data_IF_903281150983
#
_entry.id   IF_903281150983
#
_cell.length_a   1.000
_cell.length_b   1.000
_cell.length_c   1.000
_cell.angle_alpha   90.00
_cell.angle_beta   90.00
_cell.angle_gamma   90.00
#
_symmetry.space_group_name_H-M   'P 1'
#
loop_
_entity.id
_entity.type
_entity.pdbx_description
1 polymer ?
#
# COMPACT_ATOMS: atom_id res chain seq x y z
N UNK A 1 18.20 29.69 14.67
CA UNK A 1 18.47 28.48 13.93
C UNK A 1 18.24 27.44 13.74
N UNK A 2 18.13 26.86 12.73
CA UNK A 2 17.82 26.09 11.38
C UNK A 2 18.28 24.78 11.88
N UNK A 3 17.90 24.03 12.93
CA UNK A 3 18.53 22.69 13.29
C UNK A 3 19.03 21.86 12.09
N UNK A 4 20.09 21.76 11.53
CA UNK A 4 20.92 20.62 10.01
C UNK A 4 20.22 19.65 10.68
N UNK A 5 19.39 18.47 10.57
CA UNK A 5 18.48 17.44 10.45
C UNK A 5 19.78 16.55 9.93
N UNK A 6 20.37 15.96 10.92
CA UNK A 6 21.48 15.08 10.98
C UNK A 6 21.34 13.84 9.88
N UNK A 7 22.23 13.68 8.59
CA UNK A 7 22.05 12.75 7.66
C UNK A 7 22.13 11.61 7.80
N UNK A 8 22.27 10.80 9.07
CA UNK A 8 21.73 9.52 9.32
C UNK A 8 20.19 9.49 9.95
N UNK A 9 19.85 10.28 10.19
CA UNK A 9 18.07 10.50 10.64
C UNK A 9 17.22 10.23 9.39
N UNK A 10 17.83 10.99 8.53
CA UNK A 10 16.69 11.25 6.57
C UNK A 10 17.40 9.59 6.40
N UNK A 11 18.05 9.21 6.20
CA UNK A 11 18.57 7.61 5.85
C UNK A 11 18.01 6.60 6.72
N UNK A 12 17.53 6.49 7.83
CA UNK A 12 16.90 5.48 8.80
C UNK A 12 15.58 5.89 8.53
N UNK A 13 14.86 7.04 8.29
CA UNK A 13 13.20 7.48 8.40
C UNK A 13 12.81 6.68 6.45
N UNK A 14 14.05 6.95 5.68
CA UNK A 14 13.42 6.13 4.24
C UNK A 14 13.38 4.83 4.15
N UNK A 15 14.28 3.90 4.49
CA UNK A 15 14.75 2.85 5.17
C UNK A 15 13.31 2.26 5.65
N UNK A 16 13.26 2.80 6.74
CA UNK A 16 11.88 2.15 7.94
C UNK A 16 10.57 2.49 6.95
N UNK A 17 10.53 3.26 5.77
CA UNK A 17 9.18 3.08 4.92
C UNK A 17 9.48 2.14 4.23
N UNK A 18 10.31 2.02 3.53
CA UNK A 18 10.59 0.76 2.06
C UNK A 18 10.17 -0.56 3.16
N UNK A 19 11.05 -0.52 3.99
CA UNK A 19 10.48 -1.83 4.81
C UNK A 19 8.96 -1.68 5.54
N UNK A 20 8.40 -0.99 5.84
CA UNK A 20 6.74 -0.78 6.45
C UNK A 20 5.59 -0.71 4.74
N UNK A 21 6.22 -0.66 3.81
CA UNK A 21 5.43 -0.63 2.66
C UNK A 21 5.84 -2.22 2.05
N UNK A 22 7.30 -2.54 1.90
CA UNK A 22 7.37 -3.84 1.04
C UNK A 22 7.48 -5.07 1.79
N UNK A 23 7.18 -4.95 3.34
CA UNK A 23 7.43 -6.40 4.45
C UNK A 23 5.75 -7.26 4.06
N UNK A 24 5.01 -6.20 4.11
CA UNK A 24 3.20 -7.03 4.39
C UNK A 24 3.46 -7.86 3.13
N UNK A 25 3.45 -7.57 1.68
CA UNK A 25 2.76 -7.97 0.61
C UNK A 25 4.22 -9.12 0.56
N UNK A 26 5.81 -8.83 0.58
CA UNK A 26 6.44 -9.82 0.48
C UNK A 26 6.24 -11.43 1.58
N UNK A 27 5.82 -10.77 2.53
CA UNK A 27 5.65 -11.45 3.91
C UNK A 27 4.45 -12.95 3.23
N UNK A 28 3.55 -12.00 2.53
CA UNK A 28 2.00 -12.86 2.26
C UNK A 28 2.17 -13.68 0.64
N UNK A 29 3.33 -12.56 -0.45
CA UNK A 29 4.06 -13.73 -1.11
C UNK A 29 4.44 -15.12 -0.96
N UNK A 30 5.21 -15.08 0.57
CA UNK A 30 5.98 -16.27 0.99
C UNK A 30 5.04 -17.01 1.00
N UNK A 31 4.12 -16.97 2.43
CA UNK A 31 2.72 -17.69 2.60
C UNK A 31 2.25 -17.87 1.44
N UNK A 32 2.14 -17.50 -0.18
CA UNK A 32 1.27 -17.88 -0.75
C UNK A 32 1.84 -18.92 -1.62
N UNK A 33 3.66 -19.32 -1.25
CA UNK A 33 4.18 -19.89 -2.24
C UNK A 33 3.68 -21.31 -1.23
N UNK A 34 3.02 -21.26 0.03
CA UNK A 34 3.06 -22.78 0.36
C UNK A 34 1.10 -23.07 0.60
N UNK A 35 0.65 -22.17 0.15
CA UNK A 35 -1.09 -22.02 0.40
C UNK A 35 -1.17 -23.01 -0.03
N UNK A 36 -2.23 -24.10 0.26
CA UNK A 36 -2.85 -24.67 -0.77
C UNK A 36 -4.41 -24.45 -1.90
N UNK A 37 -3.80 -25.00 -2.80
CA UNK A 37 -4.87 -24.46 -3.74
C UNK A 37 -6.31 -24.80 -3.76
N UNK A 38 -6.60 -26.00 -3.05
CA UNK A 38 -7.79 -26.29 -2.34
C UNK A 38 -7.94 -26.91 -0.45
N UNK A 39 -9.38 -26.70 -0.32
CA UNK A 39 -9.58 -26.90 0.91
C UNK A 39 -9.62 -28.46 0.85
N UNK A 40 -9.23 -29.25 0.96
CA UNK A 40 -9.31 -30.91 1.23
C UNK A 40 -9.66 -31.72 2.84
N UNK A 41 -9.46 -32.34 3.18
CA UNK A 41 -9.38 -33.04 4.44
C UNK A 41 -8.06 -33.38 4.98
N UNK A 42 -7.18 -33.37 3.90
CA UNK A 42 -5.28 -33.67 4.19
C UNK A 42 -5.15 -31.73 4.16
N UNK A 43 -5.63 -30.96 3.49
CA UNK A 43 -4.60 -29.60 3.82
C UNK A 43 -6.05 -28.54 4.49
N UNK A 44 -6.75 -29.31 5.50
CA UNK A 44 -7.41 -28.31 6.42
C UNK A 44 -6.93 -27.59 7.65
N UNK A 45 -5.93 -28.59 8.00
CA UNK A 45 -4.96 -28.20 9.20
C UNK A 45 -4.14 -26.77 8.38
N UNK A 46 -3.31 -27.53 7.98
CA UNK A 46 -2.17 -26.03 7.23
C UNK A 46 -3.07 -24.44 6.48
N UNK A 47 -4.26 -25.35 6.08
CA UNK A 47 -5.02 -24.13 5.49
C UNK A 47 -5.45 -23.30 7.04
N UNK A 48 -5.87 -23.89 8.04
CA UNK A 48 -6.62 -22.85 8.96
C UNK A 48 -5.25 -22.38 9.69
N UNK A 49 -4.57 -23.06 10.05
CA UNK A 49 -3.30 -22.40 10.82
C UNK A 49 -2.39 -21.41 9.68
N UNK A 50 -2.14 -21.28 8.49
CA UNK A 50 -1.70 -20.76 8.05
C UNK A 50 -2.75 -19.21 7.72
N UNK A 51 -3.78 -19.23 7.85
CA UNK A 51 -4.21 -18.11 7.71
C UNK A 51 -4.68 -17.43 9.07
N UNK A 52 -4.40 -18.20 10.55
CA UNK A 52 -4.32 -17.52 11.89
C UNK A 52 -3.33 -16.67 11.51
N UNK A 53 -2.02 -17.57 11.20
CA UNK A 53 -1.01 -16.56 11.38
C UNK A 53 -0.61 -15.32 10.50
N UNK A 54 -1.25 -15.17 9.36
CA UNK A 54 -1.62 -14.46 8.09
C UNK A 54 -2.40 -13.27 8.99
N UNK A 55 -3.50 -13.60 10.00
CA UNK A 55 -4.12 -12.34 10.49
C UNK A 55 -3.98 -11.12 11.04
N UNK A 56 -2.62 -10.81 11.18
CA UNK A 56 -2.28 -9.64 11.94
C UNK A 56 -1.71 -9.10 10.31
N UNK A 57 -1.08 -9.88 9.06
CA UNK A 57 -0.33 -9.66 7.95
C UNK A 57 -1.14 -9.01 7.07
N UNK A 58 -2.33 -9.61 6.61
CA UNK A 58 -3.43 -9.30 5.81
C UNK A 58 -3.91 -7.57 6.04
N UNK A 59 -3.98 -7.19 7.28
CA UNK A 59 -4.39 -5.62 7.12
C UNK A 59 -3.08 -4.31 7.18
N UNK A 60 -2.30 -5.42 7.48
CA UNK A 60 -0.75 -4.56 7.07
C UNK A 60 -0.74 -3.72 5.66
N UNK A 61 -1.62 -4.73 4.47
CA UNK A 61 -1.19 -4.57 3.06
C UNK A 61 -1.89 -2.66 3.25
N UNK A 62 -2.86 -2.21 3.91
CA UNK A 62 -3.37 -0.75 4.00
C UNK A 62 -2.08 0.63 4.18
N UNK A 63 -0.88 -0.07 5.11
CA UNK A 63 -0.14 0.86 5.79
C UNK A 63 0.42 1.69 4.33
N UNK A 64 1.17 0.92 3.50
CA UNK A 64 1.67 1.77 1.87
C UNK A 64 0.41 2.55 1.40
N UNK A 65 -0.84 2.20 0.93
CA UNK A 65 -1.37 3.76 0.60
C UNK A 65 -1.88 4.69 1.77
N UNK A 66 -2.42 4.53 2.69
CA UNK A 66 -2.06 5.43 3.58
C UNK A 66 -1.18 6.18 4.33
N UNK A 67 0.42 5.35 4.32
CA UNK A 67 1.59 6.12 4.61
C UNK A 67 2.08 7.54 3.94
N UNK A 68 1.59 7.16 2.47
CA UNK A 68 2.28 7.50 1.22
C UNK A 68 1.09 8.56 0.96
N UNK A 69 -0.41 8.48 1.35
CA UNK A 69 -1.21 9.79 1.12
C UNK A 69 -1.18 10.71 2.38
N UNK A 70 -0.99 10.07 3.72
CA UNK A 70 -0.80 11.09 4.88
C UNK A 70 0.33 11.83 4.58
N UNK A 71 1.41 12.10 3.74
CA UNK A 71 2.88 12.26 3.61
C UNK A 71 2.69 13.79 2.93
N UNK A 72 1.56 13.62 1.72
CA UNK A 72 1.03 14.89 0.77
C UNK A 72 0.11 15.18 1.04
N UNK A 73 -1.14 14.66 1.86
CA UNK A 73 -2.39 15.61 1.71
C UNK A 73 -2.53 15.14 3.21
N UNK A 74 -3.07 15.98 4.14
CA UNK A 74 -3.88 15.25 5.74
C UNK A 74 -5.21 14.95 5.69
N UNK A 75 -5.87 15.45 4.34
CA UNK A 75 -7.62 15.22 4.81
C UNK A 75 -7.60 13.94 3.42
N UNK A 76 -7.26 13.93 2.41
CA UNK A 76 -7.11 12.81 2.13
C UNK A 76 -6.04 11.53 2.68
N UNK A 77 -5.53 11.86 3.43
CA UNK A 77 -5.01 10.68 4.08
C UNK A 77 -6.10 10.37 5.55
N UNK A 78 -6.73 11.27 5.78
CA UNK A 78 -7.99 10.40 6.47
C UNK A 78 -8.59 9.64 5.81
N UNK A 79 -8.68 9.69 4.22
CA UNK A 79 -9.73 9.08 3.26
C UNK A 79 -9.17 7.81 3.34
N UNK A 80 -7.84 7.75 3.23
CA UNK A 80 -6.60 6.45 2.83
C UNK A 80 -6.98 5.95 4.21
N UNK A 81 -7.17 6.30 5.51
CA UNK A 81 -7.22 5.67 6.55
C UNK A 81 -8.59 5.18 6.66
N UNK A 82 -9.73 5.69 6.43
CA UNK A 82 -10.89 5.09 6.16
C UNK A 82 -11.26 3.72 5.40
N UNK A 83 -10.87 3.88 4.15
CA UNK A 83 -10.46 2.92 2.90
C UNK A 83 -9.86 1.88 3.41
N UNK A 84 -8.28 2.52 4.38
CA UNK A 84 -7.86 0.64 4.54
C UNK A 84 -8.33 -0.09 5.89
N UNK A 85 -9.33 1.27 6.78
CA UNK A 85 -9.77 0.28 7.76
C UNK A 85 -10.90 -0.67 7.39
N UNK A 86 -11.82 -0.24 6.12
CA UNK A 86 -12.14 -0.85 5.60
C UNK A 86 -12.43 -1.89 5.22
N UNK A 87 -10.89 -2.17 4.72
CA UNK A 87 -10.38 -3.08 3.66
C UNK A 87 -9.67 -4.31 4.89
N UNK A 88 -8.79 -3.68 6.17
CA UNK A 88 -8.60 -4.49 7.09
C UNK A 88 -9.68 -4.82 7.63
N UNK A 89 -10.92 -4.80 8.06
CA UNK A 89 -11.55 -5.21 8.77
C UNK A 89 -12.56 -6.34 7.82
N UNK A 90 -13.40 -5.91 6.24
CA UNK A 90 -13.55 -7.06 5.48
C UNK A 90 -12.52 -7.79 5.21
N UNK A 91 -11.49 -7.42 5.20
CA UNK A 91 -10.18 -8.63 4.97
C UNK A 91 -10.13 -10.09 5.58
N UNK A 92 -10.05 -9.26 7.04
CA UNK A 92 -9.88 -10.39 8.36
C UNK A 92 -11.45 -10.88 8.34
N UNK A 93 -12.26 -10.02 8.08
CA UNK A 93 -13.72 -11.10 8.17
C UNK A 93 -13.87 -12.51 7.06
N UNK A 94 -13.29 -12.29 5.75
CA UNK A 94 -12.81 -13.01 5.25
C UNK A 94 -11.82 -14.10 6.02
N UNK A 95 -10.99 -13.47 6.51
CA UNK A 95 -9.80 -14.30 6.67
C UNK A 95 -10.05 -15.46 7.77
N UNK A 96 -10.98 -15.03 8.64
CA UNK A 96 -11.70 -15.79 9.82
C UNK A 96 -12.65 -16.90 8.93
N UNK A 97 -13.72 -16.47 8.25
CA UNK A 97 -14.58 -17.09 7.72
C UNK A 97 -14.02 -18.18 6.89
N UNK A 98 -13.28 -18.16 6.01
CA UNK A 98 -12.66 -18.61 4.76
C UNK A 98 -11.75 -19.63 5.37
N UNK A 99 -10.81 -18.97 6.12
CA UNK A 99 -9.85 -19.50 6.26
C UNK A 99 -9.69 -20.43 7.45
N UNK A 100 -10.10 -19.69 8.48
CA UNK A 100 -9.98 -20.37 9.90
C UNK A 100 -11.33 -21.25 10.15
N UNK A 101 -12.60 -20.97 10.24
CA UNK A 101 -13.42 -21.46 10.07
C UNK A 101 -14.03 -22.14 9.10
N UNK A 102 -13.88 -21.99 8.07
CA UNK A 102 -13.87 -23.11 6.79
C UNK A 102 -12.87 -24.03 7.12
N UNK A 103 -11.96 -24.38 7.23
CA UNK A 103 -10.63 -25.43 7.93
C UNK A 103 -10.91 -25.40 9.16
N UNK A 104 -11.18 -25.13 10.26
CA UNK A 104 -11.36 -25.50 10.94
C UNK A 104 -12.74 -27.12 10.96
N UNK A 105 -13.99 -26.53 10.07
CA UNK A 105 -15.43 -27.27 9.82
C UNK A 105 -15.09 -28.09 8.69
N UNK A 106 -13.77 -28.11 7.79
CA UNK A 106 -13.06 -29.35 7.13
C UNK A 106 -12.68 -30.25 8.08
N UNK A 107 -12.14 -29.61 8.89
CA UNK A 107 -11.55 -31.26 9.49
C UNK A 107 -12.82 -31.82 10.67
N UNK A 108 -14.02 -31.36 10.75
CA UNK A 108 -15.47 -31.55 11.67
C UNK A 108 -15.72 -32.37 10.95
N UNK A 109 -16.09 -32.65 9.22
CA UNK A 109 -16.55 -33.41 8.70
C UNK A 109 -17.38 -32.71 7.53
N UNK A 110 -16.99 -31.13 7.47
CA UNK A 110 -17.13 -30.47 6.13
C UNK A 110 -18.25 -29.69 5.96
N UNK A 111 -19.51 -30.25 7.00
CA UNK A 111 -21.06 -28.99 6.87
C UNK A 111 -20.36 -27.51 7.17
N UNK A 112 -21.16 -26.81 6.34
CA UNK A 112 -21.26 -25.29 6.68
C UNK A 112 -19.88 -24.64 5.73
N UNK A 113 -18.73 -25.54 5.54
CA UNK A 113 -18.10 -25.25 5.22
C UNK A 113 -18.27 -23.73 3.28
N UNK A 114 -19.23 -24.22 2.48
CA UNK A 114 -19.78 -23.51 1.61
C UNK A 114 -20.45 -22.47 2.02
N UNK A 115 -21.42 -22.43 3.01
CA UNK A 115 -21.73 -21.24 3.48
C UNK A 115 -20.68 -19.79 4.32
N UNK A 116 -19.54 -20.82 4.92
CA UNK A 116 -18.77 -19.88 5.24
C UNK A 116 -18.29 -19.14 3.84
N UNK A 117 -17.82 -19.51 2.74
CA UNK A 117 -17.23 -18.69 1.38
C UNK A 117 -17.76 -18.24 1.38
N UNK A 118 -19.66 -18.24 1.05
CA UNK A 118 -20.64 -17.31 0.61
C UNK A 118 -20.51 -16.15 1.45
N UNK A 119 -20.24 -16.00 3.02
CA UNK A 119 -20.52 -15.35 2.98
C UNK A 119 -19.24 -14.54 3.36
N UNK A 120 -18.15 -14.60 3.30
CA UNK A 120 -16.56 -14.24 3.31
C UNK A 120 -16.27 -13.59 2.00
N UNK A 121 -17.03 -13.78 0.74
CA UNK A 121 -17.20 -13.60 0.01
C UNK A 121 -17.94 -12.21 -0.54
N UNK A 122 -18.79 -12.19 -0.15
CA UNK A 122 -20.05 -11.07 -0.23
C UNK A 122 -19.37 -10.19 1.25
N UNK A 123 -18.28 -10.33 1.75
CA UNK A 123 -17.92 -9.25 2.58
C UNK A 123 -16.39 -8.37 2.19
N UNK A 124 -15.88 -9.70 1.24
CA UNK A 124 -14.63 -8.99 1.05
C UNK A 124 -14.24 -7.93 -0.08
N UNK A 125 -15.61 -8.62 -1.13
CA UNK A 125 -15.86 -7.31 -2.15
C UNK A 125 -15.32 -6.28 -1.51
N UNK A 126 -16.26 -5.50 -0.89
CA UNK A 126 -16.14 -4.34 -0.18
C UNK A 126 -14.72 -3.89 0.45
N UNK A 127 -14.08 -4.45 0.91
CA UNK A 127 -12.84 -4.54 1.50
C UNK A 127 -11.75 -4.35 0.22
N UNK A 128 -11.82 -5.14 -0.85
CA UNK A 128 -10.71 -5.04 -1.77
C UNK A 128 -11.07 -4.15 -2.86
N UNK A 129 -12.19 -3.79 -2.93
CA UNK A 129 -12.49 -2.56 -3.77
C UNK A 129 -12.23 -0.91 -2.89
N UNK A 130 -11.99 -1.29 -1.49
CA UNK A 130 -11.79 0.27 -0.60
C UNK A 130 -10.09 -0.28 -0.63
N UNK A 131 -9.67 -1.12 -1.14
CA UNK A 131 -8.25 -1.54 -1.00
C UNK A 131 -7.72 -0.66 -2.70
N UNK A 132 -8.30 -0.85 -3.56
CA UNK A 132 -8.44 -0.49 -4.76
C UNK A 132 -8.29 0.90 -4.84
N UNK A 133 -9.17 1.66 -4.21
CA UNK A 133 -9.54 3.06 -4.11
C UNK A 133 -8.76 3.28 -3.74
N UNK A 134 -7.93 3.30 -2.24
CA UNK A 134 -6.82 3.95 -1.55
C UNK A 134 -5.54 3.67 -2.39
N UNK A 135 -5.45 2.74 -3.25
CA UNK A 135 -4.43 2.79 -3.86
C UNK A 135 -4.33 3.57 -5.27
N UNK A 136 -5.09 3.48 -5.94
CA UNK A 136 -5.78 5.00 -6.78
C UNK A 136 -5.21 5.98 -6.55
N UNK A 137 -5.79 6.67 -5.25
CA UNK A 137 -5.68 7.70 -3.99
C UNK A 137 -4.52 8.04 -3.89
N UNK A 138 -3.50 7.01 -3.26
CA UNK A 138 -2.31 7.41 -3.13
C UNK A 138 -1.06 7.97 -4.56
N UNK A 139 -1.69 6.47 -5.03
CA UNK A 139 -0.91 7.08 -6.79
C UNK A 139 -1.41 8.37 -7.58
N UNK A 140 -2.04 8.68 -7.81
CA UNK A 140 -2.44 9.59 -8.38
C UNK A 140 -2.04 11.16 -7.29
N UNK A 141 -1.64 10.77 -6.12
CA UNK A 141 -1.01 12.18 -4.99
C UNK A 141 0.44 11.97 -5.27
N UNK A 142 0.94 10.82 -5.28
CA UNK A 142 2.35 10.40 -5.36
C UNK A 142 2.14 11.02 -7.03
N UNK A 143 1.85 10.81 -7.89
CA UNK A 143 2.46 11.40 -9.69
C UNK A 143 2.49 13.03 -9.66
N UNK A 144 0.95 13.17 -8.62
CA UNK A 144 0.79 14.84 -8.80
C UNK A 144 2.10 15.47 -8.02
N UNK A 145 3.02 15.33 -6.98
CA UNK A 145 3.80 15.25 -6.55
C UNK A 145 5.51 14.98 -7.13
N UNK A 146 5.45 14.00 -7.75
CA UNK A 146 6.81 12.94 -7.94
C UNK A 146 6.57 13.43 -9.62
N UNK A 147 5.84 13.69 -10.53
CA UNK A 147 5.70 13.46 -11.87
C UNK A 147 5.86 12.07 -12.29
N UNK A 148 6.01 12.59 -13.76
CA UNK A 148 5.86 11.05 -14.41
C UNK A 148 7.09 10.11 -13.93
N UNK A 149 8.20 10.40 -12.90
CA UNK A 149 8.41 9.47 -12.39
C UNK A 149 7.98 8.31 -11.52
N UNK A 150 6.74 8.47 -11.18
CA UNK A 150 5.77 7.57 -10.29
C UNK A 150 5.08 6.66 -11.52
N UNK A 151 4.95 7.21 -12.32
CA UNK A 151 3.89 6.15 -13.16
C UNK A 151 3.96 5.02 -13.45
N UNK A 152 5.48 4.21 -13.94
CA UNK A 152 5.62 2.98 -13.68
C UNK A 152 5.13 2.04 -12.13
N UNK A 153 5.70 2.99 -11.17
CA UNK A 153 4.71 2.23 -9.49
C UNK A 153 3.82 2.31 -9.26
N UNK A 154 3.06 2.98 -10.14
CA UNK A 154 1.84 3.52 -10.08
C UNK A 154 0.65 2.31 -10.28
N UNK A 155 1.06 2.58 -12.10
CA UNK A 155 0.59 1.39 -12.68
C UNK A 155 0.78 -0.40 -12.28
N UNK A 156 1.80 -0.47 -11.90
CA UNK A 156 2.36 -1.82 -11.25
C UNK A 156 1.26 -1.95 -10.05
N UNK A 157 1.12 -1.09 -9.15
CA UNK A 157 0.49 -0.99 -7.51
C UNK A 157 -0.79 -1.16 -8.02
N UNK A 158 -1.80 -0.30 -9.34
CA UNK A 158 -3.23 -0.44 -9.37
C UNK A 158 -3.32 -2.03 -9.92
N UNK A 159 -2.43 -2.10 -11.03
CA UNK A 159 -2.71 -3.62 -11.34
C UNK A 159 -2.72 -4.66 -10.79
N UNK A 160 -1.63 -4.33 -9.71
CA UNK A 160 -1.65 -5.58 -8.75
C UNK A 160 -2.96 -5.37 -7.60
N UNK A 161 -3.43 -4.34 -7.39
CA UNK A 161 -4.26 -4.01 -6.50
C UNK A 161 -5.84 -4.84 -7.20
N UNK A 162 -5.93 -4.37 -8.81
CA UNK A 162 -6.88 -4.72 -9.22
C UNK A 162 -6.85 -6.31 -9.46
N UNK A 163 -5.82 -6.69 -9.61
CA UNK A 163 -5.31 -8.50 -9.67
C UNK A 163 -5.69 -8.57 -8.49
N UNK A 164 -5.45 -8.73 -7.02
CA UNK A 164 -6.08 -9.16 -6.00
C UNK A 164 -7.30 -9.00 -5.67
N UNK A 165 -8.23 -8.07 -6.42
CA UNK A 165 -9.64 -8.70 -6.56
C UNK A 165 -10.62 -9.93 -6.15
N UNK A 166 -9.39 -10.56 -6.75
CA UNK A 166 -9.88 -11.93 -7.14
C UNK A 166 -8.75 -13.51 -6.89
N UNK A 167 -7.48 -12.91 -6.88
CA UNK A 167 -6.47 -13.88 -6.59
C UNK A 167 -6.16 -14.07 -5.40
N UNK A 168 -6.07 -13.63 -4.46
CA UNK A 168 -5.86 -13.61 -3.03
C UNK A 168 -4.58 -13.54 -3.07
N UNK A 169 -4.24 -14.48 -2.43
CA UNK A 169 -2.52 -14.97 -2.25
C UNK A 169 -1.81 -16.71 -2.76
N UNK A 170 -3.38 -16.55 -3.15
CA UNK A 170 -3.40 -18.07 -3.76
C UNK A 170 -2.26 -18.22 -5.49
N UNK A 171 -0.97 -19.32 -5.29
CA UNK A 171 -0.13 -19.62 -6.67
C UNK A 171 -0.53 -20.11 -7.71
N UNK A 172 -0.50 -19.44 -8.82
CA UNK A 172 0.58 -18.83 -8.91
C UNK A 172 0.03 -17.05 -8.96
N UNK A 173 -0.85 -16.37 -9.29
CA UNK A 173 -1.71 -15.14 -9.80
C UNK A 173 -1.41 -14.38 -8.22
N UNK A 174 -1.43 -14.51 -7.19
CA UNK A 174 -2.05 -14.06 -5.86
C UNK A 174 -0.31 -13.82 -5.47
N UNK A 175 0.55 -14.58 -5.60
CA UNK A 175 1.93 -14.35 -5.43
C UNK A 175 2.64 -13.60 -6.18
N UNK A 176 2.36 -13.48 -7.69
CA UNK A 176 3.10 -12.82 -8.40
C UNK A 176 2.13 -11.01 -8.13
N UNK A 177 1.10 -10.90 -7.66
CA UNK A 177 0.04 -9.84 -6.96
C UNK A 177 0.66 -9.06 -6.11
N UNK A 178 0.97 -9.72 -4.94
CA UNK A 178 1.72 -9.73 -3.73
C UNK A 178 3.10 -8.96 -4.18
N UNK A 179 4.26 -10.08 -4.99
CA UNK A 179 5.12 -9.29 -5.42
C UNK A 179 5.04 -8.11 -6.22
N UNK A 180 3.73 -7.90 -7.11
CA UNK A 180 3.18 -6.76 -7.55
C UNK A 180 3.12 -5.56 -6.81
N UNK A 181 2.40 -5.30 -5.67
CA UNK A 181 2.35 -4.90 -4.89
C UNK A 181 3.87 -3.79 -3.99
N UNK A 182 4.29 -5.40 -3.76
CA UNK A 182 6.01 -5.00 -3.34
C UNK A 182 6.43 -4.16 -3.86
N UNK A 183 6.79 -4.00 -5.59
CA UNK A 183 7.56 -3.72 -6.58
C UNK A 183 6.83 -2.20 -6.29
N UNK A 184 5.56 -1.79 -6.83
CA UNK A 184 5.42 -0.81 -7.16
C UNK A 184 5.16 0.49 -5.72
N UNK A 185 4.35 -0.33 -4.50
CA UNK A 185 4.85 0.76 -3.19
C UNK A 185 5.98 0.83 -3.44
N UNK A 186 6.85 0.26 -3.52
CA UNK A 186 8.69 0.46 -2.82
C UNK A 186 8.68 1.22 -4.03
N UNK A 187 8.90 1.22 -5.55
CA UNK A 187 9.07 2.42 -6.12
C UNK A 187 8.06 3.82 -5.90
N UNK A 188 6.98 3.81 -5.58
CA UNK A 188 6.30 5.05 -5.25
C UNK A 188 6.68 5.45 -4.14
N UNK A 189 7.47 4.98 -3.01
CA UNK A 189 8.03 5.03 -1.69
C UNK A 189 9.54 5.88 -2.74
N UNK A 190 9.93 5.18 -2.93
CA UNK A 190 11.42 5.98 -3.77
C UNK A 190 10.79 7.66 -4.24
N UNK A 191 10.29 7.44 -5.40
CA UNK A 191 9.72 8.51 -6.16
C UNK A 191 9.45 9.52 -5.75
N UNK A 192 8.70 9.55 -4.15
CA UNK A 192 8.09 10.12 -3.23
C UNK A 192 9.23 11.04 -2.20
N UNK A 193 10.06 10.36 -2.61
CA UNK A 193 11.68 10.51 -1.68
C UNK A 193 12.49 11.56 -2.29
N UNK A 194 12.93 11.74 -3.39
CA UNK A 194 13.52 12.29 -4.26
C UNK A 194 13.37 14.15 -4.20
N UNK A 195 14.47 14.65 -4.46
CA UNK A 195 14.38 15.94 -4.42
C UNK A 195 13.44 16.79 -5.07
N UNK A 196 12.18 17.13 -4.34
CA UNK A 196 10.79 18.12 -4.91
C UNK A 196 11.71 19.35 -5.91
N UNK A 197 10.98 19.26 -7.25
CA UNK A 197 11.08 19.96 -8.15
C UNK A 197 10.89 20.99 -7.68
N UNK A 198 11.65 21.84 -7.29
CA UNK A 198 11.67 23.33 -6.25
C UNK A 198 12.79 24.49 -7.28
N UNK A 199 13.39 23.56 -7.44
CA UNK A 199 14.72 24.18 -8.63
C UNK A 199 14.63 24.83 -9.89
N UNK A 200 13.19 24.16 -10.94
CA UNK A 200 13.38 24.56 -12.24
C UNK A 200 12.08 25.69 -12.23
N UNK A 201 12.19 26.80 -11.14
CA UNK A 201 10.99 27.65 -10.89
C UNK A 201 11.56 29.31 -9.94
N UNK A 202 12.52 28.91 -9.51
CA UNK A 202 13.75 29.91 -9.07
C UNK A 202 14.27 30.61 -9.36
N UNK A 203 15.10 30.51 -10.68
CA UNK A 203 16.01 31.17 -11.36
C UNK A 203 15.73 32.00 -12.32
N UNK A 204 14.68 32.37 -12.45
CA UNK A 204 13.77 33.40 -13.70
C UNK A 204 14.03 34.55 -12.97
N UNK A 205 14.08 34.58 -12.22
CA UNK A 205 13.68 36.44 -11.46
C UNK A 205 14.82 36.39 -10.35
N UNK A 206 15.93 37.32 -10.14
CA UNK A 206 16.15 38.77 -11.13
C UNK A 206 17.76 38.81 -11.14
N UNK A 207 17.84 39.54 -12.25
CA UNK A 207 19.19 40.01 -13.12
C UNK A 207 18.85 41.06 -13.18
N UNK A 208 18.73 42.09 -11.82
CA UNK A 208 18.58 43.43 -12.82
C UNK A 208 19.60 44.45 -11.49
N UNK A 209 20.51 44.88 -11.45
CA UNK A 209 21.67 45.44 -10.75
C UNK A 209 21.36 46.97 -10.28
N UNK A 210 21.57 47.64 -8.77
CA UNK A 210 21.47 48.27 -8.50
C UNK A 210 22.15 50.20 -9.27
N UNK A 211 21.09 50.41 -9.58
CA UNK A 211 21.35 52.36 -9.99
C UNK A 211 21.26 52.68 -8.91
N UNK A 212 22.84 53.26 -8.43
CA UNK A 212 23.23 54.36 -7.85
C UNK A 212 22.61 55.55 -8.41
N UNK A 213 22.09 56.71 -7.73
CA UNK A 213 22.73 58.10 -7.73
C UNK A 213 22.08 58.82 -9.19
N UNK A 214 21.06 59.35 -8.86
CA UNK A 214 20.89 61.22 -9.67
C UNK A 214 19.84 61.77 -8.98
N UNK A 215 20.59 62.63 -7.91
CA UNK A 215 19.94 64.22 -8.17
C UNK A 215 18.34 64.60 -7.29
N UNK A 216 18.94 64.53 -5.85
CA UNK A 216 17.72 65.54 -5.25
C UNK A 216 18.86 66.77 -4.97
N UNK A 217 19.03 67.82 -5.59
CA UNK A 217 19.40 68.47 -5.62
C UNK A 217 18.39 69.83 -6.17
N UNK A 218 17.59 70.32 -5.95
CA UNK A 218 16.35 71.36 -6.47
C UNK A 218 14.84 71.35 -5.97
N UNK A 219 14.70 71.67 -4.69
CA UNK A 219 13.53 72.78 -4.60
C UNK A 219 13.64 73.09 -2.79
#
# INVERSE_FOLDING_TARGET
MPDAVSPARSRSRTAAVLVAVALPPLALAAAGLSHPSQLTDATAMHWRDMHIALLPVFPLLAIAPILLTRRHDRRLGILAVVLGFAYAVCYQALDILAGIAAGALKMEGGQGVTTMYALADGIVVTGVWAYVAATVLASALVIRHAGLRALPGAAIAVIAAVSFVDSHIFFPRGVVTMLGLAVGWTWLALASSGPARRAARGSGASADAPVADRAEAAA
#
